data_IF_760187548919
#
_entry.id   IF_760187548919
#
_cell.length_a   1.000
_cell.length_b   1.000
_cell.length_c   1.000
_cell.angle_alpha   90.00
_cell.angle_beta   90.00
_cell.angle_gamma   90.00
#
_symmetry.space_group_name_H-M   'P 1'
#
loop_
_entity.id
_entity.type
_entity.pdbx_description
1 polymer ?
#
# COMPACT_ATOMS: atom_id res chain seq x y z
N UNK A 1 -31.25 103.09 23.83
CA UNK A 1 -30.29 103.86 23.22
C UNK A 1 -29.71 102.39 22.88
N UNK A 2 -30.01 102.56 21.09
CA UNK A 2 -29.79 101.76 19.92
C UNK A 2 -27.95 101.15 20.08
N UNK A 3 -27.76 100.53 19.36
CA UNK A 3 -28.58 99.78 18.23
C UNK A 3 -27.22 98.31 18.25
N UNK A 4 -27.80 97.29 17.46
CA UNK A 4 -26.92 96.39 16.22
C UNK A 4 -27.57 95.06 16.35
N UNK A 5 -27.49 94.32 14.93
CA UNK A 5 -27.77 94.38 13.60
C UNK A 5 -28.68 92.92 13.15
N UNK A 6 -29.33 93.17 12.02
CA UNK A 6 -29.22 91.71 11.31
C UNK A 6 -27.94 90.72 11.17
N UNK A 7 -28.21 90.05 11.22
CA UNK A 7 -27.07 88.86 10.29
C UNK A 7 -28.25 87.86 9.45
N UNK A 8 -27.82 87.86 8.52
CA UNK A 8 -28.35 86.74 7.72
C UNK A 8 -28.21 85.04 7.82
N UNK A 9 -28.85 84.13 7.72
CA UNK A 9 -28.77 82.87 7.80
C UNK A 9 -27.77 82.65 6.40
N UNK A 10 -26.49 81.57 6.24
CA UNK A 10 -25.82 81.44 5.36
C UNK A 10 -26.24 79.68 5.34
N UNK A 11 -26.49 78.94 4.14
CA UNK A 11 -26.73 77.52 4.23
C UNK A 11 -24.99 77.26 4.20
N UNK A 12 -24.97 76.46 4.50
CA UNK A 12 -24.28 75.09 4.81
C UNK A 12 -23.05 74.89 3.61
N UNK A 13 -21.88 74.60 2.98
CA UNK A 13 -21.08 74.73 2.21
C UNK A 13 -20.84 73.31 1.85
N UNK A 14 -20.77 73.33 0.49
CA UNK A 14 -20.56 71.58 0.40
C UNK A 14 -19.14 71.66 0.08
N UNK A 15 -18.90 70.15 0.71
CA UNK A 15 -17.62 69.55 0.74
C UNK A 15 -16.73 70.26 -0.58
N UNK A 16 -15.92 70.16 -0.46
CA UNK A 16 -14.80 70.14 -1.60
C UNK A 16 -14.59 68.86 -2.37
N UNK A 17 -14.57 69.24 -3.91
CA UNK A 17 -15.17 68.07 -4.99
C UNK A 17 -14.02 66.69 -4.45
N UNK A 18 -12.66 67.12 -4.45
CA UNK A 18 -12.38 65.39 -3.97
C UNK A 18 -12.57 64.70 -3.08
N UNK A 19 -13.04 65.41 -2.04
CA UNK A 19 -14.19 64.62 -0.63
C UNK A 19 -15.37 64.21 -1.32
N UNK A 20 -15.96 64.83 -2.38
CA UNK A 20 -17.09 63.86 -2.17
C UNK A 20 -16.70 62.88 -3.76
N UNK A 21 -16.20 63.30 -3.78
CA UNK A 21 -15.64 61.92 -4.96
C UNK A 21 -14.91 60.66 -4.17
N UNK A 22 -14.42 61.03 -2.65
CA UNK A 22 -13.89 60.03 -1.92
C UNK A 22 -15.12 58.97 -1.42
N UNK A 23 -15.79 60.29 -0.83
CA UNK A 23 -17.37 59.63 0.07
C UNK A 23 -18.35 58.66 -1.48
N UNK A 24 -18.01 58.89 -2.38
CA UNK A 24 -18.87 58.49 -3.65
C UNK A 24 -18.35 57.03 -3.79
N UNK A 25 -16.97 57.15 -3.64
CA UNK A 25 -15.73 55.68 -4.30
C UNK A 25 -16.20 54.50 -2.82
N UNK A 26 -16.75 55.68 -1.61
CA UNK A 26 -16.65 54.38 -0.22
C UNK A 26 -17.56 53.81 -0.24
N UNK A 27 -18.72 54.71 -1.04
CA UNK A 27 -20.29 54.78 -0.59
C UNK A 27 -20.65 52.91 -2.23
N UNK A 28 -19.87 53.25 -3.00
CA UNK A 28 -19.84 52.23 -4.16
C UNK A 28 -18.86 51.42 -3.67
N UNK A 29 -17.90 51.03 -3.51
CA UNK A 29 -17.32 49.86 -1.97
C UNK A 29 -18.03 49.26 -1.07
N UNK A 30 -18.75 50.01 -0.34
CA UNK A 30 -19.30 49.68 0.86
C UNK A 30 -20.68 48.98 0.10
N UNK A 31 -21.71 49.60 -1.16
CA UNK A 31 -22.94 48.98 -1.69
C UNK A 31 -21.91 47.63 -2.39
N UNK A 32 -21.06 47.42 -2.88
CA UNK A 32 -20.54 46.59 -3.48
C UNK A 32 -20.32 45.26 -2.61
N UNK A 33 -19.62 45.46 -1.68
CA UNK A 33 -19.50 44.81 -0.41
C UNK A 33 -20.83 43.93 0.18
N UNK A 34 -21.33 44.80 0.43
CA UNK A 34 -23.31 44.67 0.68
C UNK A 34 -23.79 43.68 -0.13
N UNK A 35 -23.69 44.00 -1.65
CA UNK A 35 -23.89 43.56 -2.72
C UNK A 35 -23.27 41.70 -3.09
N UNK A 36 -22.39 41.61 -2.91
CA UNK A 36 -21.32 40.25 -2.66
C UNK A 36 -21.80 39.84 -1.81
N UNK A 37 -21.98 40.03 0.20
CA UNK A 37 -22.39 39.31 0.72
C UNK A 37 -23.73 39.22 1.11
N UNK A 38 -24.54 39.97 -0.06
CA UNK A 38 -26.00 39.23 -0.27
C UNK A 38 -25.95 37.77 -1.39
N UNK A 39 -25.27 38.17 -2.39
CA UNK A 39 -25.15 37.27 -3.08
C UNK A 39 -24.45 36.32 -2.51
N UNK A 40 -23.35 36.21 -1.37
CA UNK A 40 -23.04 34.96 -1.45
C UNK A 40 -23.98 34.65 -0.16
N UNK A 41 -25.09 35.00 0.51
CA UNK A 41 -26.32 34.60 1.49
C UNK A 41 -27.54 33.86 0.88
N UNK A 42 -27.38 34.66 -0.81
CA UNK A 42 -28.37 34.02 -1.58
C UNK A 42 -27.98 32.66 -1.89
N UNK A 43 -26.37 32.61 -2.51
CA UNK A 43 -25.85 31.05 -2.71
C UNK A 43 -25.88 30.49 -1.33
N UNK A 44 -25.13 30.33 -0.20
CA UNK A 44 -25.45 29.99 1.00
C UNK A 44 -27.07 29.77 1.49
N UNK A 45 -28.06 30.10 0.99
CA UNK A 45 -29.47 29.96 1.12
C UNK A 45 -29.97 29.44 0.51
N UNK A 46 -29.57 29.38 -1.42
CA UNK A 46 -30.23 28.65 -2.20
C UNK A 46 -30.23 27.35 -2.90
N UNK A 47 -29.16 26.76 -1.96
CA UNK A 47 -28.22 25.57 -2.19
C UNK A 47 -28.81 24.41 -1.26
N UNK A 48 -30.62 24.89 -0.68
CA UNK A 48 -31.27 23.75 -0.31
C UNK A 48 -32.49 23.45 -0.77
N UNK A 49 -32.19 22.83 -1.75
CA UNK A 49 -33.57 21.67 -2.38
C UNK A 49 -33.01 21.54 -3.66
N UNK A 50 -32.56 20.03 -4.03
CA UNK A 50 -32.31 18.95 -4.96
C UNK A 50 -31.58 18.53 -4.95
N UNK A 51 -30.71 18.01 -4.20
CA UNK A 51 -29.89 16.77 -3.87
C UNK A 51 -30.83 15.44 -3.24
N UNK A 52 -31.48 15.33 -4.29
CA UNK A 52 -32.30 13.88 -3.79
C UNK A 52 -30.91 13.25 -3.67
N UNK A 53 -30.18 12.88 -2.66
CA UNK A 53 -29.57 11.82 -2.03
C UNK A 53 -30.75 10.77 -2.02
N UNK A 54 -30.85 9.72 -2.85
CA UNK A 54 -30.86 8.85 -2.98
C UNK A 54 -29.86 8.31 -2.33
N UNK A 55 -29.99 7.83 -0.95
CA UNK A 55 -28.74 7.17 -0.57
C UNK A 55 -29.30 5.06 -0.93
N UNK A 56 -28.18 5.68 -1.95
CA UNK A 56 -28.42 4.20 -2.98
C UNK A 56 -28.00 3.11 -1.96
N UNK A 57 -29.25 2.26 -1.78
CA UNK A 57 -29.01 1.34 -0.81
C UNK A 57 -28.49 0.43 -1.21
N UNK A 58 -26.96 -0.54 -0.82
CA UNK A 58 -26.76 -1.67 -1.64
C UNK A 58 -27.59 -2.75 -0.95
N UNK A 59 -27.74 -3.43 -1.58
CA UNK A 59 -28.36 -4.90 -1.79
C UNK A 59 -27.28 -5.78 -0.68
N UNK A 60 -27.91 -6.32 0.45
CA UNK A 60 -26.43 -7.05 1.11
C UNK A 60 -26.01 -7.89 0.12
N UNK A 61 -24.76 -8.00 0.17
CA UNK A 61 -24.12 -8.71 -0.36
C UNK A 61 -24.55 -10.26 -0.37
N UNK A 62 -24.90 -11.87 -1.55
CA UNK A 62 -25.16 -12.51 -1.44
C UNK A 62 -23.94 -12.82 -1.30
N UNK A 63 -23.12 -13.13 -0.04
CA UNK A 63 -22.00 -13.99 0.77
C UNK A 63 -22.89 -14.80 2.36
N UNK A 64 -21.75 -15.99 2.71
CA UNK A 64 -22.40 -16.68 3.78
C UNK A 64 -21.97 -15.77 4.97
N UNK A 65 -22.96 -15.80 6.12
CA UNK A 65 -23.09 -14.82 7.16
C UNK A 65 -21.45 -14.92 7.76
N UNK A 66 -21.09 -15.78 7.70
CA UNK A 66 -19.43 -16.11 7.92
C UNK A 66 -18.77 -15.06 7.48
N UNK A 67 -18.75 -15.24 6.30
CA UNK A 67 -17.52 -14.02 5.48
C UNK A 67 -18.00 -12.50 5.66
N UNK A 68 -19.40 -12.18 6.24
CA UNK A 68 -20.17 -10.69 5.98
C UNK A 68 -18.84 -10.44 6.74
N UNK A 69 -18.19 -10.31 7.88
CA UNK A 69 -16.76 -9.63 8.65
C UNK A 69 -16.07 -9.04 7.63
N UNK A 70 -15.50 -10.00 6.60
CA UNK A 70 -14.51 -9.58 5.70
C UNK A 70 -14.85 -8.88 4.05
N UNK A 71 -16.25 -8.73 4.32
CA UNK A 71 -16.70 -7.62 3.20
C UNK A 71 -16.80 -6.26 3.40
N UNK A 72 -16.62 -5.26 3.05
CA UNK A 72 -16.55 -3.66 3.30
C UNK A 72 -17.32 -2.86 2.19
N UNK A 73 -18.12 -1.97 2.51
CA UNK A 73 -18.56 -1.36 1.71
C UNK A 73 -17.59 0.33 1.94
N UNK A 74 -16.59 0.18 1.51
CA UNK A 74 -15.75 1.94 2.01
C UNK A 74 -16.39 3.14 2.00
N UNK A 75 -16.45 3.92 2.27
CA UNK A 75 -17.19 4.96 1.90
C UNK A 75 -15.75 6.05 2.03
N UNK A 76 -14.91 6.58 0.97
CA UNK A 76 -13.67 7.25 1.05
C UNK A 76 -13.95 9.06 1.42
N UNK A 77 -13.24 9.64 2.29
CA UNK A 77 -13.33 10.90 1.99
C UNK A 77 -12.69 11.90 0.58
N UNK A 78 -11.77 11.15 0.03
CA UNK A 78 -11.02 11.96 -1.30
C UNK A 78 -11.87 11.45 -2.52
N UNK A 79 -12.67 10.83 -2.89
CA UNK A 79 -13.52 10.88 -3.68
C UNK A 79 -14.49 10.07 -4.22
N UNK A 80 -15.96 10.09 -4.66
CA UNK A 80 -17.05 9.62 -4.72
C UNK A 80 -16.72 8.04 -5.86
N UNK A 81 -16.87 6.73 -5.15
CA UNK A 81 -17.04 5.53 -5.88
C UNK A 81 -17.83 5.18 -6.95
N UNK A 82 -19.16 6.42 -7.11
CA UNK A 82 -19.63 6.19 -8.25
C UNK A 82 -20.29 4.86 -8.43
N UNK A 83 -20.46 4.27 -9.80
CA UNK A 83 -21.24 2.98 -9.62
C UNK A 83 -20.36 1.49 -9.15
N UNK A 84 -18.99 2.09 -8.31
CA UNK A 84 -18.91 1.02 -7.38
C UNK A 84 -19.14 1.25 -6.26
N UNK A 85 -19.72 1.79 -5.66
CA UNK A 85 -19.75 2.15 -4.33
C UNK A 85 -21.22 1.00 -3.50
N UNK A 86 -21.33 0.44 -3.87
CA UNK A 86 -22.05 -0.91 -4.07
C UNK A 86 -21.27 -2.08 -4.21
N UNK A 87 -20.05 -1.97 -4.67
CA UNK A 87 -19.16 -2.70 -4.48
C UNK A 87 -18.27 -3.47 -3.69
N UNK A 88 -18.86 -4.65 -2.93
CA UNK A 88 -17.94 -4.96 -1.75
C UNK A 88 -16.48 -5.24 -2.17
N UNK A 89 -15.78 -4.91 -1.15
CA UNK A 89 -14.33 -4.59 -0.84
C UNK A 89 -13.81 -5.29 0.52
N UNK A 90 -12.89 -6.39 -0.06
CA UNK A 90 -12.05 -7.62 0.77
C UNK A 90 -10.82 -7.19 1.35
N UNK A 91 -10.32 -6.69 2.38
CA UNK A 91 -9.34 -6.05 3.00
C UNK A 91 -8.13 -7.52 3.14
N UNK A 92 -6.80 -7.08 2.87
CA UNK A 92 -5.79 -8.21 2.81
C UNK A 92 -3.99 -7.36 3.04
N UNK A 93 -3.75 -8.46 3.50
CA UNK A 93 -1.98 -7.32 3.79
C UNK A 93 -1.00 -8.86 3.26
N UNK A 94 -0.62 -8.55 2.48
CA UNK A 94 0.60 -10.08 2.07
C UNK A 94 1.47 -9.49 3.01
N UNK A 95 2.04 -10.67 3.60
CA UNK A 95 2.99 -10.94 4.94
C UNK A 95 4.40 -11.46 4.22
N UNK A 96 5.64 -10.71 4.29
CA UNK A 96 6.58 -11.77 3.86
C UNK A 96 8.21 -10.98 4.15
N UNK A 97 8.82 -11.77 3.40
CA UNK A 97 10.80 -11.21 3.88
C UNK A 97 11.11 -10.70 2.33
N UNK A 98 11.83 -10.31 2.61
CA UNK A 98 12.81 -9.40 1.52
C UNK A 98 13.25 -10.96 0.92
N UNK A 99 13.37 -10.87 -0.69
CA UNK A 99 13.58 -11.56 -1.51
C UNK A 99 13.04 -13.24 -1.47
N UNK A 100 11.64 -13.25 -1.30
CA UNK A 100 10.76 -14.37 -1.38
C UNK A 100 9.80 -14.25 -2.28
N UNK A 101 9.80 -13.54 -2.93
CA UNK A 101 9.05 -13.49 -4.41
C UNK A 101 7.92 -12.43 -3.97
N UNK A 102 7.67 -11.95 -3.31
CA UNK A 102 6.36 -11.07 -3.06
C UNK A 102 6.28 -9.50 -3.94
N UNK A 103 7.43 -9.14 -4.53
CA UNK A 103 7.18 -8.23 -5.62
C UNK A 103 6.46 -9.00 -6.83
N UNK A 104 7.27 -9.97 -6.89
CA UNK A 104 6.55 -10.35 -8.55
C UNK A 104 5.42 -10.84 -7.69
N UNK A 105 4.69 -11.54 -6.96
CA UNK A 105 3.30 -12.10 -6.26
C UNK A 105 2.33 -11.04 -5.85
N UNK A 106 3.33 -9.78 -6.13
CA UNK A 106 2.36 -8.37 -5.89
C UNK A 106 1.84 -7.47 -7.03
N UNK A 107 2.74 -7.79 -8.41
CA UNK A 107 2.65 -7.63 -10.05
C UNK A 107 1.56 -8.56 -10.26
N UNK A 108 1.69 -9.46 -10.22
CA UNK A 108 0.69 -10.85 -10.69
C UNK A 108 -1.03 -10.47 -9.88
N UNK A 109 -0.77 -10.16 -9.33
CA UNK A 109 -2.41 -9.76 -8.53
C UNK A 109 -2.41 -8.03 -8.37
N UNK A 110 -2.07 -7.58 -8.79
CA UNK A 110 -2.37 -5.89 -9.26
C UNK A 110 -2.18 -5.92 -10.74
N UNK A 111 -2.25 -7.25 -11.87
CA UNK A 111 -2.93 -7.69 -12.84
C UNK A 111 -4.29 -7.91 -12.62
N UNK A 112 -4.82 -8.14 -11.88
CA UNK A 112 -6.45 -8.54 -11.67
C UNK A 112 -7.05 -6.70 -11.71
N UNK A 113 -8.08 -6.71 -12.66
CA UNK A 113 -8.77 -5.53 -12.75
C UNK A 113 -9.57 -5.50 -10.98
N UNK A 114 -9.73 -5.63 -10.32
CA UNK A 114 -10.65 -6.12 -8.97
C UNK A 114 -9.50 -6.06 -8.11
N UNK A 115 -8.47 -6.38 -8.03
CA UNK A 115 -7.35 -6.46 -6.97
C UNK A 115 -6.47 -4.99 -6.82
N UNK A 116 -6.23 -4.18 -5.63
CA UNK A 116 -4.96 -3.35 -5.79
C UNK A 116 -4.42 -3.35 -4.13
N UNK A 117 -3.31 -3.75 -4.77
CA UNK A 117 -1.98 -4.08 -3.50
C UNK A 117 -1.32 -2.93 -3.27
N UNK A 118 -1.06 -2.35 -2.74
CA UNK A 118 -0.16 -0.34 -2.62
C UNK A 118 1.03 -0.84 -2.15
N UNK A 119 1.76 -1.54 -2.08
CA UNK A 119 3.26 -1.61 -1.78
C UNK A 119 3.60 -1.66 -0.67
N UNK A 120 4.42 -1.43 -0.50
CA UNK A 120 5.40 -1.17 1.41
C UNK A 120 4.95 -0.33 1.69
N UNK A 121 3.50 0.42 2.12
CA UNK A 121 3.44 1.60 2.70
C UNK A 121 4.29 1.61 4.23
N UNK A 122 4.44 1.05 4.87
CA UNK A 122 5.59 0.72 6.36
C UNK A 122 6.77 0.34 6.15
N UNK A 123 7.12 0.79 4.86
CA UNK A 123 8.95 0.89 4.81
C UNK A 123 8.94 2.02 5.18
N UNK A 124 8.26 3.14 5.46
CA UNK A 124 8.45 4.51 5.87
C UNK A 124 7.94 4.38 7.28
N UNK A 125 9.74 4.99 8.18
CA UNK A 125 9.30 4.65 9.68
C UNK A 125 8.36 5.60 10.35
N UNK A 126 8.21 7.00 9.74
CA UNK A 126 7.01 7.59 10.15
C UNK A 126 5.50 7.15 10.47
N UNK A 127 5.27 6.14 9.44
CA UNK A 127 3.55 5.21 9.41
C UNK A 127 3.37 4.16 10.63
N UNK A 128 5.09 3.74 10.75
CA UNK A 128 5.08 2.65 12.40
C UNK A 128 5.84 2.55 13.09
N UNK A 129 6.31 4.71 13.99
CA UNK A 129 6.63 4.91 14.74
C UNK A 129 5.98 4.51 16.15
N UNK A 130 5.05 4.11 16.18
CA UNK A 130 4.00 3.84 17.17
C UNK A 130 2.98 3.28 16.93
N UNK A 131 2.02 2.50 17.72
CA UNK A 131 0.89 1.82 17.34
C UNK A 131 -0.31 3.06 16.74
N UNK A 132 -0.33 4.04 17.41
CA UNK A 132 -0.87 5.25 16.79
C UNK A 132 -0.94 5.79 15.37
N UNK A 133 0.51 5.86 15.03
CA UNK A 133 0.54 5.68 13.50
C UNK A 133 0.34 4.67 12.67
N UNK A 134 0.64 3.58 13.36
CA UNK A 134 -0.08 2.45 12.33
C UNK A 134 -1.60 2.31 11.85
N UNK A 135 -2.35 2.38 13.01
CA UNK A 135 -3.71 2.10 13.06
C UNK A 135 -4.36 3.53 12.24
N UNK A 136 -3.58 4.34 12.33
CA UNK A 136 -4.01 5.73 11.22
C UNK A 136 -4.04 5.60 10.03
N UNK A 137 -2.37 4.76 9.34
CA UNK A 137 -2.23 4.53 8.25
C UNK A 137 -2.90 3.53 7.78
N UNK A 138 -3.95 2.44 8.39
CA UNK A 138 -4.34 1.28 8.13
C UNK A 138 -5.55 1.88 8.05
N UNK A 139 -6.10 2.52 8.85
CA UNK A 139 -7.61 3.33 8.25
C UNK A 139 -7.55 4.31 7.55
N UNK A 140 -6.40 4.91 7.00
CA UNK A 140 -6.48 5.78 6.09
C UNK A 140 -6.67 4.92 4.74
N UNK A 141 -5.69 3.75 5.13
CA UNK A 141 -5.67 2.45 3.68
C UNK A 141 -6.98 2.18 3.46
N UNK A 142 -7.41 1.52 4.24
CA UNK A 142 -8.72 0.24 4.22
C UNK A 142 -10.06 1.60 4.18
N UNK A 143 -10.61 2.80 4.28
CA UNK A 143 -11.35 3.80 4.34
C UNK A 143 -11.18 4.05 2.33
N UNK A 144 -10.27 3.58 1.51
CA UNK A 144 -9.58 3.85 0.38
C UNK A 144 -9.43 5.72 0.11
N UNK A 145 -8.83 6.33 1.18
CA UNK A 145 -8.64 7.29 1.46
C UNK A 145 -7.06 7.35 0.92
N UNK A 146 -6.09 6.01 0.60
CA UNK A 146 -4.70 6.37 0.24
C UNK A 146 -5.04 6.42 -1.84
N UNK A 147 -3.62 7.90 -1.95
CA UNK A 147 -3.64 7.69 -3.80
C UNK A 147 -2.97 6.68 -4.23
N UNK A 148 -3.63 5.74 -4.93
CA UNK A 148 -3.05 5.23 -5.57
C UNK A 148 -2.49 5.24 -6.87
N UNK A 149 -1.37 5.04 -7.35
CA UNK A 149 -0.72 5.66 -8.81
C UNK A 149 -1.83 4.77 -9.82
N UNK A 150 -2.10 3.60 -9.33
CA UNK A 150 -2.79 2.85 -10.47
C UNK A 150 -3.97 2.87 -10.41
N UNK A 151 -4.89 4.04 -11.29
CA UNK A 151 -6.32 3.89 -11.37
C UNK A 151 -6.88 2.57 -11.99
N UNK A 152 -7.44 1.84 -11.44
CA UNK A 152 -8.53 0.50 -11.95
C UNK A 152 -9.22 0.69 -13.17
N UNK A 153 -10.07 -0.03 -13.83
CA UNK A 153 -10.43 0.46 -15.30
C UNK A 153 -11.96 -0.52 -14.73
N UNK A 154 -11.84 -1.37 -13.44
CA UNK A 154 -13.20 -1.57 -13.02
C UNK A 154 -13.37 -1.65 -11.43
N UNK A 155 -14.46 -1.87 -10.56
CA UNK A 155 -13.79 -1.61 -9.29
C UNK A 155 -13.63 -2.86 -8.54
N UNK A 156 -12.66 -2.20 -8.01
CA UNK A 156 -12.18 -2.63 -6.67
C UNK A 156 -12.56 -3.69 -6.05
N UNK A 157 -12.38 -4.82 -5.37
CA UNK A 157 -13.47 -5.72 -4.35
C UNK A 157 -12.34 -6.15 -3.83
N UNK A 158 -10.84 -5.82 -3.86
CA UNK A 158 -9.84 -6.87 -3.11
C UNK A 158 -9.21 -5.82 -2.75
N UNK A 159 -8.36 -5.06 -1.25
CA UNK A 159 -7.97 -3.82 -1.37
C UNK A 159 -6.73 -4.07 -0.30
N UNK A 160 -5.46 -4.05 -0.22
CA UNK A 160 -4.59 -4.44 0.53
C UNK A 160 -3.09 -3.84 0.53
N UNK A 161 -1.93 -4.06 1.05
CA UNK A 161 -0.57 -3.98 0.76
C UNK A 161 0.16 -5.16 1.20
N UNK A 162 1.94 -4.84 1.21
CA UNK A 162 2.08 -5.60 1.28
C UNK A 162 3.38 -5.03 2.46
N UNK A 163 3.37 -6.11 3.55
CA UNK A 163 4.04 -5.31 5.21
C UNK A 163 5.28 -6.53 4.78
N UNK A 164 6.39 -6.12 4.70
CA UNK A 164 7.52 -6.74 5.27
C UNK A 164 7.75 -7.32 6.63
N UNK A 165 7.84 -8.76 7.05
CA UNK A 165 8.70 -8.85 8.60
C UNK A 165 9.54 -7.89 9.24
N UNK A 166 10.11 -7.41 8.25
CA UNK A 166 11.26 -6.69 8.56
C UNK A 166 11.34 -5.31 9.01
N UNK A 167 10.07 -4.71 8.68
CA UNK A 167 9.28 -3.40 8.68
C UNK A 167 8.29 -3.32 9.97
N UNK A 168 8.42 -4.12 11.15
CA UNK A 168 7.91 -3.60 12.58
C UNK A 168 6.61 -4.24 12.66
N UNK A 169 6.38 -5.23 11.33
CA UNK A 169 5.22 -5.88 11.91
C UNK A 169 4.93 -6.82 12.97
N UNK A 170 5.83 -7.25 13.61
CA UNK A 170 5.64 -7.92 14.74
C UNK A 170 5.98 -7.22 16.40
N UNK A 171 6.09 -5.67 15.90
CA UNK A 171 6.71 -4.89 17.35
C UNK A 171 5.41 -4.77 17.74
N UNK A 172 3.89 -4.41 17.51
CA UNK A 172 2.67 -4.17 18.18
C UNK A 172 1.66 -5.52 17.71
N UNK A 173 2.29 -7.08 17.29
CA UNK A 173 1.39 -8.07 17.10
C UNK A 173 0.52 -7.94 17.48
N UNK A 174 -0.05 -8.13 19.06
CA UNK A 174 -0.89 -7.84 19.67
C UNK A 174 -2.70 -7.45 19.15
N UNK A 175 -1.81 -5.69 19.11
CA UNK A 175 -2.71 -4.93 18.77
C UNK A 175 -3.03 -4.84 17.43
N UNK A 176 -2.21 -5.24 16.43
CA UNK A 176 -2.72 -5.66 15.11
C UNK A 176 -3.51 -6.75 14.51
N UNK A 177 -3.07 -7.51 15.49
CA UNK A 177 -4.05 -8.81 15.28
C UNK A 177 -5.46 -8.60 15.55
N UNK A 178 -5.86 -7.88 16.91
CA UNK A 178 -6.94 -7.40 17.29
C UNK A 178 -7.44 -6.42 16.14
N UNK A 179 -6.97 -5.69 15.29
CA UNK A 179 -7.30 -4.68 14.62
C UNK A 179 -7.23 -5.50 13.00
N UNK A 180 -6.89 -6.27 12.85
CA UNK A 180 -7.51 -7.30 11.57
C UNK A 180 -8.58 -7.93 11.79
N UNK A 181 -8.45 -8.51 13.21
CA UNK A 181 -9.87 -9.31 13.41
C UNK A 181 -11.13 -8.17 13.43
N UNK A 182 -11.04 -7.43 13.94
CA UNK A 182 -11.98 -6.51 14.23
C UNK A 182 -12.29 -6.05 12.77
N UNK A 183 -11.54 -5.78 12.08
CA UNK A 183 -11.50 -4.79 10.72
C UNK A 183 -11.54 -5.98 9.35
N UNK A 184 -12.08 -7.39 9.89
CA UNK A 184 -12.15 -8.37 9.10
C UNK A 184 -10.98 -8.73 7.54
N UNK A 185 -9.56 -8.10 8.02
CA UNK A 185 -8.69 -8.31 7.14
C UNK A 185 -7.82 -9.25 6.80
N UNK A 186 -7.83 -10.06 6.13
CA UNK A 186 -7.36 -11.20 5.66
C UNK A 186 -5.50 -11.73 5.26
N UNK A 187 -4.65 -12.26 5.90
CA UNK A 187 -3.31 -12.28 5.92
C UNK A 187 -3.19 -13.14 4.62
N UNK A 188 -2.22 -13.10 3.97
CA UNK A 188 -1.36 -14.19 3.11
C UNK A 188 -0.32 -13.62 3.16
N UNK A 189 0.63 -14.75 3.87
CA UNK A 189 1.72 -15.32 4.35
C UNK A 189 2.43 -15.79 3.26
N UNK A 190 3.63 -15.31 2.75
CA UNK A 190 4.15 -15.37 1.48
C UNK A 190 5.75 -15.46 1.46
N UNK A 191 6.01 -16.72 2.01
CA UNK A 191 7.50 -17.32 2.06
C UNK A 191 8.50 -18.02 1.34
N UNK A 192 9.81 -18.04 0.74
CA UNK A 192 10.32 -18.87 0.29
C UNK A 192 11.18 -19.85 1.16
N UNK A 193 10.52 -21.10 0.42
CA UNK A 193 11.35 -22.40 1.45
C UNK A 193 12.67 -22.68 1.65
N UNK A 194 13.76 -22.46 0.27
CA UNK A 194 14.77 -21.89 0.85
C UNK A 194 15.40 -21.10 1.11
N UNK A 195 15.72 -20.96 2.08
CA UNK A 195 16.63 -19.99 2.79
C UNK A 195 17.92 -19.99 2.71
N UNK A 196 18.69 -20.33 2.03
CA UNK A 196 19.86 -20.58 1.77
C UNK A 196 19.79 -19.70 0.00
N UNK A 197 19.18 -19.90 -0.70
CA UNK A 197 18.60 -18.95 -2.22
C UNK A 197 18.09 -18.02 -1.65
N UNK A 198 17.42 -17.52 -0.46
CA UNK A 198 16.94 -16.59 -0.10
C UNK A 198 18.03 -15.24 0.13
N UNK A 199 19.02 -16.19 1.21
CA UNK A 199 20.12 -15.46 1.71
C UNK A 199 21.12 -14.45 0.28
N UNK A 200 21.49 -15.63 -0.42
CA UNK A 200 22.26 -15.49 -1.58
C UNK A 200 21.42 -14.62 -2.27
N UNK A 201 20.40 -14.38 -2.74
CA UNK A 201 19.60 -13.31 -3.52
C UNK A 201 19.69 -12.18 -2.56
N UNK A 202 19.85 -11.87 -1.35
CA UNK A 202 19.90 -10.73 -0.42
C UNK A 202 21.08 -10.42 -0.34
N UNK A 203 21.98 -10.57 -0.25
CA UNK A 203 23.23 -10.66 -0.50
C UNK A 203 23.70 -10.12 -1.90
N UNK A 204 23.18 -10.59 -3.42
CA UNK A 204 23.54 -9.81 -4.66
C UNK A 204 22.68 -9.22 -4.91
N UNK A 205 21.61 -8.37 -4.32
CA UNK A 205 20.90 -7.31 -4.12
C UNK A 205 21.12 -6.36 -3.57
N UNK A 206 21.95 -6.83 -2.29
CA UNK A 206 22.45 -5.65 -1.31
C UNK A 206 24.12 -5.08 -2.06
N UNK A 207 24.48 -5.93 -2.83
CA UNK A 207 25.97 -5.57 -4.16
C UNK A 207 25.31 -4.61 -4.77
N UNK A 208 24.29 -5.02 -5.71
CA UNK A 208 23.75 -4.12 -6.55
C UNK A 208 23.21 -2.76 -6.32
N UNK A 209 22.62 -2.85 -4.84
CA UNK A 209 22.53 -1.14 -4.38
C UNK A 209 23.88 0.04 -3.96
N UNK A 210 24.97 -1.21 -4.41
CA UNK A 210 25.98 -0.36 -4.07
C UNK A 210 26.74 -0.16 -6.23
N UNK A 211 26.63 -1.60 -6.38
CA UNK A 211 27.71 -1.82 -7.65
C UNK A 211 26.94 -0.82 -8.87
N UNK A 212 25.03 -0.79 -8.60
CA UNK A 212 24.53 -0.41 -9.56
C UNK A 212 24.61 -1.16 -10.71
N UNK A 213 24.56 -2.03 -11.37
CA UNK A 213 24.98 -2.89 -12.53
C UNK A 213 24.61 -2.69 -13.54
N UNK A 214 23.11 -1.97 -13.56
CA UNK A 214 22.11 -2.32 -14.57
C UNK A 214 22.58 -0.56 -14.56
N UNK A 215 23.52 0.04 -15.79
CA UNK A 215 23.62 1.65 -16.25
C UNK A 215 23.33 2.44 -14.69
N UNK A 216 24.20 2.29 -14.23
CA UNK A 216 24.08 3.31 -12.71
C UNK A 216 23.22 3.49 -12.20
N UNK A 217 22.06 2.56 -12.41
CA UNK A 217 20.42 2.34 -11.51
C UNK A 217 21.01 0.73 -10.40
N UNK A 218 20.38 0.75 -9.16
CA UNK A 218 19.76 -0.04 -8.24
C UNK A 218 18.54 -0.84 -8.95
N UNK A 219 18.43 -1.92 -9.15
CA UNK A 219 17.21 -2.53 -9.42
C UNK A 219 17.27 -3.71 -8.83
N UNK A 220 16.43 -4.24 -7.60
CA UNK A 220 15.51 -5.24 -7.28
C UNK A 220 15.09 -5.77 -7.95
N UNK A 221 14.36 -5.72 -8.92
CA UNK A 221 13.08 -6.38 -10.14
C UNK A 221 13.90 -5.99 -11.47
N UNK A 222 13.93 -7.00 -12.31
CA UNK A 222 13.88 -6.52 -13.71
C UNK A 222 12.90 -7.44 -14.46
N UNK A 223 12.90 -6.75 -15.94
CA UNK A 223 11.97 -6.83 -16.54
C UNK A 223 12.39 -7.83 -18.11
N UNK A 224 13.78 -8.09 -18.43
CA UNK A 224 14.20 -8.86 -19.35
C UNK A 224 15.05 -9.88 -19.16
N UNK A 225 15.46 -10.86 -19.70
CA UNK A 225 16.46 -12.21 -19.30
C UNK A 225 18.20 -11.49 -18.96
N UNK A 226 18.09 -10.65 -19.93
CA UNK A 226 19.66 -10.17 -20.12
C UNK A 226 19.87 -9.38 -19.16
N UNK A 227 18.62 -8.51 -18.33
CA UNK A 227 18.82 -7.29 -17.24
C UNK A 227 18.88 -8.65 -15.87
N UNK A 228 17.92 -9.76 -15.99
CA UNK A 228 18.32 -10.75 -15.25
C UNK A 228 19.90 -11.70 -14.79
N UNK A 229 20.37 -11.94 -16.27
CA UNK A 229 22.11 -12.53 -16.19
C UNK A 229 23.11 -11.76 -16.21
N UNK A 230 23.13 -10.35 -16.19
CA UNK A 230 23.72 -9.41 -15.87
C UNK A 230 24.32 -9.74 -13.87
N UNK A 231 22.58 -9.14 -13.74
CA UNK A 231 22.89 -9.04 -12.10
C UNK A 231 22.87 -10.45 -11.52
N UNK A 232 22.73 -11.73 -11.91
CA UNK A 232 23.20 -13.44 -11.42
C UNK A 232 24.38 -13.58 -11.63
N UNK A 233 25.73 -12.74 -12.06
CA UNK A 233 26.95 -12.93 -12.51
C UNK A 233 27.74 -12.53 -11.04
N UNK A 234 26.95 -11.57 -10.21
CA UNK A 234 27.72 -11.70 -8.73
C UNK A 234 27.14 -13.15 -7.74
N UNK A 235 28.65 -13.44 -7.13
CA UNK A 235 28.54 -14.68 -6.66
C UNK A 235 28.94 -13.99 -5.23
N UNK A 236 28.03 -13.71 -4.05
CA UNK A 236 28.73 -13.37 -3.01
C UNK A 236 29.01 -14.52 -2.62
N UNK A 237 30.55 -14.39 -1.26
CA UNK A 237 30.90 -15.04 -0.42
C UNK A 237 30.15 -15.11 0.35
N UNK A 238 29.70 -16.40 0.98
CA UNK A 238 28.63 -16.52 2.53
C UNK A 238 29.50 -16.71 3.84
N UNK A 239 29.29 -16.22 4.91
CA UNK A 239 30.04 -16.39 6.00
C UNK A 239 29.53 -17.23 6.90
N UNK A 240 29.99 -18.52 6.44
CA UNK A 240 29.84 -20.15 7.12
C UNK A 240 29.98 -19.93 8.90
N UNK A 241 30.73 -19.23 9.24
CA UNK A 241 30.30 -19.22 10.67
C UNK A 241 29.05 -18.90 11.40
N UNK A 242 28.42 -18.12 10.85
CA UNK A 242 27.03 -17.78 10.93
C UNK A 242 26.03 -18.25 10.60
N UNK A 243 26.34 -19.36 9.07
CA UNK A 243 25.31 -19.62 8.50
C UNK A 243 24.22 -20.49 9.09
N UNK A 244 24.24 -21.48 9.73
CA UNK A 244 23.49 -22.07 10.63
C UNK A 244 22.57 -21.21 11.66
N UNK A 245 23.22 -20.25 12.20
CA UNK A 245 22.61 -19.56 13.01
C UNK A 245 21.23 -18.91 12.22
N UNK A 246 21.73 -18.04 11.48
CA UNK A 246 21.21 -17.32 10.90
C UNK A 246 19.91 -17.72 9.89
N UNK A 247 20.01 -19.21 9.44
CA UNK A 247 19.18 -19.90 8.98
C UNK A 247 18.09 -20.14 9.50
N UNK A 248 18.72 -20.56 10.89
CA UNK A 248 17.91 -21.22 12.12
C UNK A 248 16.31 -19.93 12.73
N UNK A 249 17.43 -18.99 12.88
CA UNK A 249 17.00 -17.23 13.74
C UNK A 249 16.18 -17.12 12.52
N UNK A 250 16.23 -17.30 11.02
CA UNK A 250 15.17 -16.72 9.78
C UNK A 250 13.54 -17.81 10.21
N UNK A 251 13.84 -19.26 10.52
CA UNK A 251 12.90 -20.00 10.66
C UNK A 251 11.98 -20.16 11.70
N UNK A 252 12.75 -19.80 12.85
CA UNK A 252 12.02 -19.01 13.85
C UNK A 252 11.38 -18.32 13.82
N UNK A 253 11.58 -16.86 13.49
CA UNK A 253 11.08 -15.52 13.18
C UNK A 253 9.87 -16.01 12.50
N UNK A 254 10.09 -16.63 10.97
CA UNK A 254 9.12 -16.97 10.43
C UNK A 254 7.62 -18.10 11.15
N UNK A 255 7.93 -18.98 12.04
CA UNK A 255 7.31 -19.99 12.49
C UNK A 255 6.52 -18.98 14.04
N UNK A 256 7.36 -17.98 14.59
CA UNK A 256 7.12 -16.87 15.70
C UNK A 256 5.96 -16.20 15.01
N UNK A 257 5.62 -15.94 14.12
CA UNK A 257 4.94 -14.96 13.40
C UNK A 257 3.94 -15.56 12.65
N UNK A 258 4.27 -16.75 12.66
CA UNK A 258 3.05 -17.58 11.82
C UNK A 258 1.99 -17.93 13.15
N UNK A 259 2.22 -18.64 14.62
CA UNK A 259 2.02 -18.72 15.65
C UNK A 259 0.92 -17.27 16.43
N UNK A 260 1.71 -15.80 16.18
CA UNK A 260 1.17 -15.10 16.68
C UNK A 260 -0.08 -14.64 16.09
N UNK A 261 -0.28 -14.85 14.40
CA UNK A 261 -1.38 -14.39 13.64
C UNK A 261 -2.43 -16.05 13.27
N UNK A 262 -2.21 -16.63 14.50
CA UNK A 262 -2.76 -17.86 13.97
C UNK A 262 -4.40 -17.76 13.83
N UNK A 263 -4.93 -16.77 14.59
CA UNK A 263 -6.34 -16.26 14.91
C UNK A 263 -7.10 -15.21 13.95
N UNK A 264 -6.18 -15.13 13.05
CA UNK A 264 -6.20 -14.33 11.99
C UNK A 264 -6.69 -14.98 10.47
N UNK A 265 -7.93 -14.56 9.78
CA UNK A 265 -7.83 -15.14 8.80
C UNK A 265 -6.94 -15.32 8.05
N UNK A 266 -5.88 -15.92 7.54
CA UNK A 266 -4.65 -16.29 6.67
C UNK A 266 -4.88 -17.35 6.00
N UNK A 267 -3.94 -17.65 4.72
CA UNK A 267 -3.33 -18.44 3.84
C UNK A 267 -1.71 -18.69 4.07
N UNK A 268 -1.26 -19.18 3.77
CA UNK A 268 0.25 -19.72 3.75
C UNK A 268 0.62 -20.02 2.56
N UNK A 269 1.22 -19.56 1.68
CA UNK A 269 2.15 -19.84 0.44
C UNK A 269 3.56 -19.28 0.29
N UNK A 270 4.20 -20.70 0.10
CA UNK A 270 5.76 -20.04 -0.40
C UNK A 270 6.14 -20.20 -1.99
N UNK A 271 6.72 -19.44 -1.84
CA UNK A 271 7.29 -19.22 -3.75
C UNK A 271 7.31 -20.01 -4.76
N UNK A 272 7.72 -21.33 -4.10
CA UNK A 272 8.41 -23.08 -4.43
C UNK A 272 6.91 -23.14 -5.13
N UNK A 273 5.63 -23.38 -4.19
CA UNK A 273 4.64 -23.83 -4.63
C UNK A 273 3.72 -23.13 -5.35
N UNK A 274 3.89 -21.82 -5.60
CA UNK A 274 3.15 -21.16 -6.50
C UNK A 274 3.99 -21.14 -8.14
N UNK A 275 5.81 -21.12 -7.98
CA UNK A 275 6.05 -21.62 -9.21
C UNK A 275 5.85 -22.92 -9.96
N UNK A 276 5.72 -23.81 -9.20
CA UNK A 276 5.22 -25.26 -9.24
C UNK A 276 4.23 -25.34 -9.96
N UNK A 277 3.20 -25.29 -9.01
CA UNK A 277 2.09 -25.50 -9.19
C UNK A 277 0.63 -24.06 -9.78
N UNK A 278 0.22 -24.12 -10.68
CA UNK A 278 -0.51 -23.13 -11.55
C UNK A 278 -1.57 -23.02 -11.15
N UNK A 279 -2.07 -23.63 -10.40
CA UNK A 279 -3.73 -23.80 -9.68
C UNK A 279 -3.45 -22.36 -8.09
N UNK A 280 -2.21 -22.79 -7.58
CA UNK A 280 -2.08 -21.57 -6.48
C UNK A 280 -2.40 -19.95 -6.12
N UNK A 281 -2.35 -19.50 -7.98
CA UNK A 281 -3.12 -18.14 -7.87
C UNK A 281 -4.09 -17.94 -8.12
N UNK A 282 -5.36 -19.28 -8.15
CA UNK A 282 -6.66 -19.60 -8.53
C UNK A 282 -7.18 -19.31 -6.70
N UNK A 283 -6.30 -19.97 -6.31
CA UNK A 283 -7.22 -20.28 -4.65
C UNK A 283 -6.73 -18.62 -3.78
N UNK A 284 -5.67 -18.31 -4.32
CA UNK A 284 -5.40 -16.74 -3.75
C UNK A 284 -6.38 -15.89 -4.44
N UNK A 285 -7.28 -16.30 -5.53
CA UNK A 285 -8.04 -14.93 -6.28
C UNK A 285 -9.74 -15.44 -5.39
N UNK A 286 -9.66 -16.83 -5.17
CA UNK A 286 -10.88 -17.76 -4.23
C UNK A 286 -10.59 -17.37 -2.93
N UNK A 287 -9.47 -16.99 -2.41
CA UNK A 287 -9.18 -16.74 -0.85
C UNK A 287 -9.47 -15.26 -0.65
N UNK A 288 -9.14 -14.20 -1.88
CA UNK A 288 -9.67 -12.99 -1.92
C UNK A 288 -11.50 -12.06 -2.39
N UNK A 289 -12.11 -13.31 -3.05
CA UNK A 289 -13.37 -13.06 -2.77
C UNK A 289 -13.76 -12.80 -4.42
N UNK A 290 -12.81 -12.85 -5.24
CA UNK A 290 -12.49 -12.01 -6.76
C UNK A 290 -12.72 -13.20 -8.12
N UNK A 291 -13.13 -13.03 -9.17
CA UNK A 291 -13.54 -13.70 -10.03
C UNK A 291 -11.72 -14.39 -10.29
N UNK A 292 -12.40 -15.84 -10.62
CA UNK A 292 -10.59 -16.58 -11.62
C UNK A 292 -10.49 -15.71 -12.65
N UNK A 293 -9.32 -15.07 -12.63
CA UNK A 293 -8.57 -14.58 -14.49
C UNK A 293 -6.76 -14.90 -13.66
N UNK A 294 -6.67 -15.07 -15.36
CA UNK A 294 -4.93 -15.21 -15.58
C UNK A 294 -4.56 -14.20 -15.19
N UNK A 295 -3.93 -14.30 -14.18
CA UNK A 295 -2.30 -13.39 -13.68
C UNK A 295 -1.18 -13.29 -14.45
N UNK A 296 -0.97 -11.95 -14.69
CA UNK A 296 0.56 -11.86 -15.46
C UNK A 296 1.59 -10.77 -14.69
N UNK A 297 2.84 -10.96 -14.89
CA UNK A 297 3.99 -10.42 -14.74
C UNK A 297 5.00 -10.44 -15.55
N UNK A 298 4.92 -8.80 -15.54
CA UNK A 298 6.66 -9.00 -16.38
C UNK A 298 8.05 -9.15 -15.55
N UNK A 299 7.85 -9.00 -14.44
CA UNK A 299 9.33 -9.41 -13.48
C UNK A 299 9.64 -10.49 -13.87
N UNK A 300 10.81 -10.99 -14.13
CA UNK A 300 11.45 -12.35 -14.24
C UNK A 300 12.43 -12.68 -13.29
N UNK A 301 13.00 -13.81 -13.30
CA UNK A 301 13.48 -14.67 -11.88
C UNK A 301 15.23 -14.12 -12.17
N UNK A 302 15.68 -13.56 -11.42
CA UNK A 302 16.83 -13.05 -11.62
C UNK A 302 18.27 -14.54 -11.09
N UNK A 303 18.01 -14.98 -10.41
CA UNK A 303 19.17 -16.47 -9.84
C UNK A 303 17.93 -17.69 -10.58
N UNK A 304 18.51 -17.81 -11.87
CA UNK A 304 17.67 -19.37 -12.20
C UNK A 304 18.56 -20.79 -12.34
N UNK A 305 20.29 -20.37 -11.88
CA UNK A 305 21.60 -20.79 -12.38
C UNK A 305 21.46 -22.34 -11.17
N UNK A 306 22.12 -23.50 -11.07
CA UNK A 306 21.86 -24.10 -9.59
C UNK A 306 23.07 -23.59 -8.94
N UNK A 307 23.18 -23.87 -7.27
CA UNK A 307 23.62 -23.11 -6.22
C UNK A 307 25.41 -23.19 -6.29
N UNK A 308 25.89 -24.09 -6.98
CA UNK A 308 27.20 -23.64 -7.00
C UNK A 308 27.81 -22.71 -7.96
N UNK A 309 27.06 -22.41 -8.50
CA UNK A 309 27.13 -21.29 -9.93
C UNK A 309 26.81 -19.92 -9.06
N UNK A 310 26.04 -19.96 -8.24
CA UNK A 310 25.98 -18.41 -7.60
C UNK A 310 26.57 -18.46 -6.56
N UNK A 311 27.02 -19.14 -5.76
CA UNK A 311 28.29 -18.84 -4.60
C UNK A 311 29.65 -18.56 -4.82
N UNK A 312 30.23 -18.02 -4.15
CA UNK A 312 31.72 -17.52 -4.37
C UNK A 312 32.66 -19.00 -4.22
N UNK A 313 31.87 -19.18 -1.98
CA UNK A 313 32.76 -20.52 -1.14
C UNK A 313 31.94 -21.73 -1.63
N UNK A 314 31.35 -21.53 -2.26
CA UNK A 314 30.34 -23.15 -2.50
C UNK A 314 30.74 -24.63 -1.86
N UNK A 315 32.20 -24.63 -1.92
CA UNK A 315 32.31 -26.23 -1.31
C UNK A 315 32.42 -26.10 0.61
N UNK A 316 32.62 -24.64 1.11
CA UNK A 316 33.14 -24.46 2.47
C UNK A 316 31.04 -24.04 2.57
N UNK A 317 30.83 -23.67 2.34
CA UNK A 317 28.69 -23.64 2.62
C UNK A 317 27.93 -25.16 2.20
N UNK A 318 28.73 -25.69 1.40
CA UNK A 318 28.11 -27.49 1.13
C UNK A 318 28.25 -27.79 2.28
N UNK A 319 29.99 -28.42 2.87
CA UNK A 319 30.53 -28.84 4.05
C UNK A 319 29.93 -28.78 4.91
N UNK A 320 29.47 -27.21 5.49
CA UNK A 320 28.55 -26.63 6.38
C UNK A 320 27.57 -27.35 6.94
N UNK A 321 26.44 -26.96 5.44
CA UNK A 321 25.22 -27.70 5.72
C UNK A 321 25.09 -28.95 5.43
N UNK A 322 25.94 -29.74 4.85
CA UNK A 322 26.00 -31.16 4.40
C UNK A 322 25.93 -31.80 5.57
N UNK A 323 24.97 -32.65 6.04
CA UNK A 323 25.21 -33.38 7.39
C UNK A 323 24.27 -32.95 8.33
N UNK A 324 23.68 -32.04 8.20
CA UNK A 324 22.61 -31.35 8.73
C UNK A 324 21.21 -30.71 8.68
N UNK A 325 20.37 -30.62 9.63
CA UNK A 325 18.97 -30.51 8.94
C UNK A 325 18.31 -29.47 7.69
N UNK A 326 19.45 -28.79 7.65
CA UNK A 326 19.91 -27.52 6.71
C UNK A 326 20.04 -27.92 5.36
N UNK A 327 20.91 -29.48 5.31
CA UNK A 327 20.98 -30.12 4.20
C UNK A 327 20.14 -29.76 3.06
N UNK A 328 19.02 -29.69 3.39
CA UNK A 328 17.77 -29.93 2.34
C UNK A 328 17.20 -28.39 1.59
N UNK A 329 18.13 -27.62 2.09
CA UNK A 329 18.49 -26.19 1.52
C UNK A 329 19.65 -26.22 0.25
N UNK A 330 20.25 -27.64 0.22
CA UNK A 330 21.20 -27.71 -0.90
C UNK A 330 20.67 -28.39 -2.09
N UNK A 331 19.83 -28.91 -1.91
CA UNK A 331 18.76 -29.51 -3.40
C UNK A 331 18.57 -28.51 -3.85
N UNK A 332 18.76 -28.44 -5.17
CA UNK A 332 17.89 -27.71 -6.48
C UNK A 332 16.82 -27.84 -6.86
N UNK A 333 15.67 -29.15 -6.56
CA UNK A 333 15.32 -29.74 -7.48
C UNK A 333 13.66 -28.84 -7.17
N UNK A 334 13.46 -27.56 -6.34
CA UNK A 334 12.62 -26.64 -6.25
C UNK A 334 12.64 -26.00 -7.62
N UNK A 335 13.41 -25.88 -8.41
CA UNK A 335 14.40 -25.12 -9.25
C UNK A 335 14.95 -25.65 -10.54
N UNK A 336 15.23 -26.85 -10.73
CA UNK A 336 15.01 -28.02 -11.78
C UNK A 336 13.49 -28.01 -12.41
N UNK A 337 13.14 -27.39 -13.42
CA UNK A 337 12.50 -26.97 -14.51
C UNK A 337 12.80 -27.12 -15.97
#
# INVERSE_FOLDING_TARGET
MHPYSLKSSKGAPLPPRPTLVFLIAVFGLYVCYLSFNQIRLENEGGENSAEEHTEHVCTKPSVPSEELRYVHLPKPKGYNRGECSCTPVRFFVIVSMQRSGSGWFETLLNSHPNISSNGEIFNRIDRRENLSSIVQTLDKLYNLDWLTSAAKNECTAAFGLKWMLNQGFMDHHDDIVSYFNQKGVSLIFLFRRNTLRRLISVLANNYDRDAKQLNGTHKSHVHSEEEAEILAKFKPELDVSTLILDIRDIEKYIRDCLDRFNTTRHMILYYEDIISNRNALFRVQEFLGVPARKLVSKQVKIHTRPLPDLVKNWEDVNSKLNGTEYARFLDGADYVK
#
